data_IF_601359914162
#
_entry.id   IF_601359914162
#
_cell.length_a   1.000
_cell.length_b   1.000
_cell.length_c   1.000
_cell.angle_alpha   90.00
_cell.angle_beta   90.00
_cell.angle_gamma   90.00
#
_symmetry.space_group_name_H-M   'P 1'
#
loop_
_entity.id
_entity.type
_entity.pdbx_description
1 polymer ?
#
# COMPACT_ATOMS: atom_id res chain seq x y z
N UNK A 1 6.27 22.85 4.52
CA UNK A 1 7.39 21.61 5.10
C UNK A 1 7.40 21.14 3.31
N UNK A 2 8.49 21.31 2.57
CA UNK A 2 8.59 21.59 1.19
C UNK A 2 9.38 19.82 1.23
N UNK A 3 9.18 19.55 0.30
CA UNK A 3 10.04 17.92 0.15
C UNK A 3 10.34 18.11 -1.02
N UNK A 4 11.15 19.07 -1.23
CA UNK A 4 11.97 19.17 -2.13
C UNK A 4 13.81 18.55 -2.69
N UNK A 5 14.17 18.35 -1.40
CA UNK A 5 15.52 18.03 -1.16
C UNK A 5 15.24 16.73 -0.79
N UNK A 6 16.06 15.45 -0.81
CA UNK A 6 16.58 14.26 -0.25
C UNK A 6 16.51 14.58 1.65
N UNK A 7 15.87 15.05 2.41
CA UNK A 7 16.04 15.50 3.65
C UNK A 7 14.67 14.96 4.40
N UNK A 8 14.81 14.22 5.36
CA UNK A 8 13.48 13.67 6.38
C UNK A 8 12.85 15.05 6.90
N UNK A 9 11.62 14.94 6.73
CA UNK A 9 10.76 15.89 7.25
C UNK A 9 9.67 15.42 8.36
N UNK A 10 9.66 16.44 9.10
CA UNK A 10 8.93 16.39 10.63
C UNK A 10 7.77 17.03 10.32
N UNK A 11 6.05 16.74 9.69
CA UNK A 11 5.20 17.09 9.69
C UNK A 11 4.32 17.43 10.65
N UNK A 12 4.56 18.67 11.68
CA UNK A 12 3.31 18.60 12.79
C UNK A 12 2.14 19.15 12.75
N UNK A 13 0.74 18.62 12.22
CA UNK A 13 -0.18 19.03 11.96
C UNK A 13 -1.30 19.08 12.76
N UNK A 14 -2.84 19.94 13.29
CA UNK A 14 -3.52 19.20 13.56
C UNK A 14 -4.10 18.09 12.78
N UNK A 15 -5.44 17.47 13.80
CA UNK A 15 -6.40 16.58 13.12
C UNK A 15 -7.37 17.82 12.32
N UNK A 16 -7.83 16.75 10.96
CA UNK A 16 -8.54 18.20 9.77
C UNK A 16 -7.59 18.84 9.24
N UNK A 17 -6.58 19.31 9.23
CA UNK A 17 -6.06 20.30 8.75
C UNK A 17 -5.43 19.24 7.08
N UNK A 18 -5.93 18.54 6.79
CA UNK A 18 -5.36 17.76 5.79
C UNK A 18 -3.77 17.51 5.50
N UNK A 19 -3.04 16.76 6.14
CA UNK A 19 -2.10 16.51 6.52
C UNK A 19 -1.61 15.63 5.39
N UNK A 20 -2.50 14.80 5.11
CA UNK A 20 -2.81 13.94 3.96
C UNK A 20 -2.27 14.04 2.51
N UNK A 21 -3.06 15.74 2.08
CA UNK A 21 -2.70 16.04 0.67
C UNK A 21 -1.41 16.43 0.43
N UNK A 22 -0.34 16.19 1.64
CA UNK A 22 1.02 16.47 1.36
C UNK A 22 1.86 15.56 0.59
N UNK A 23 1.40 14.14 0.75
CA UNK A 23 1.90 13.37 0.48
C UNK A 23 1.11 12.93 -0.98
N UNK A 24 -0.33 13.20 -0.61
CA UNK A 24 -1.21 12.96 -2.45
C UNK A 24 -0.68 13.75 -3.46
N UNK A 25 -0.10 14.90 -3.22
CA UNK A 25 0.67 15.49 -4.93
C UNK A 25 1.76 15.14 -4.68
N UNK A 26 2.89 14.19 -3.65
CA UNK A 26 3.99 13.96 -3.87
C UNK A 26 4.22 13.53 -5.57
N UNK A 27 3.38 12.56 -5.90
CA UNK A 27 3.46 12.24 -7.03
C UNK A 27 3.75 13.36 -8.36
N UNK A 28 2.76 13.96 -8.78
CA UNK A 28 2.29 15.05 -9.42
C UNK A 28 3.41 16.16 -9.28
N UNK A 29 4.09 16.43 -8.16
CA UNK A 29 5.07 17.45 -8.15
C UNK A 29 6.09 17.25 -8.55
N UNK A 30 6.44 15.42 -8.43
CA UNK A 30 8.06 14.73 -9.38
C UNK A 30 7.53 14.97 -10.77
N UNK A 31 6.65 14.39 -11.06
CA UNK A 31 6.17 14.38 -12.57
C UNK A 31 6.46 15.45 -12.83
N UNK A 32 5.78 16.87 -11.93
CA UNK A 32 6.03 18.11 -13.03
C UNK A 32 7.51 17.98 -13.32
N UNK A 33 8.19 18.42 -12.17
CA UNK A 33 9.61 18.95 -11.73
C UNK A 33 10.49 17.59 -13.31
N UNK A 34 10.28 16.37 -12.94
CA UNK A 34 11.24 15.84 -14.15
C UNK A 34 10.79 16.01 -15.46
N UNK A 35 9.51 16.34 -16.25
CA UNK A 35 8.73 16.73 -17.57
C UNK A 35 9.52 18.28 -17.43
N UNK A 36 9.79 19.33 -16.33
CA UNK A 36 10.55 20.51 -16.75
C UNK A 36 11.94 20.46 -17.20
N UNK A 37 12.65 19.47 -16.27
CA UNK A 37 13.73 19.21 -16.69
C UNK A 37 14.68 18.11 -17.66
N UNK A 38 13.48 17.98 -18.60
CA UNK A 38 13.88 17.23 -19.41
C UNK A 38 13.27 17.49 -20.86
N UNK A 39 12.96 19.10 -20.88
CA UNK A 39 12.40 19.77 -22.07
C UNK A 39 11.06 18.95 -22.71
N UNK A 40 10.49 18.06 -22.02
CA UNK A 40 8.86 17.85 -23.07
C UNK A 40 8.76 16.96 -23.51
N UNK A 41 10.32 16.06 -23.59
CA UNK A 41 10.24 14.98 -24.14
C UNK A 41 9.94 13.77 -24.20
N UNK A 42 8.78 13.63 -22.77
CA UNK A 42 8.49 12.67 -22.40
C UNK A 42 6.70 12.02 -22.30
N UNK A 43 6.87 11.07 -22.94
CA UNK A 43 5.00 10.95 -22.77
C UNK A 43 4.30 11.14 -21.64
N UNK A 44 3.34 11.61 -21.74
CA UNK A 44 1.88 11.72 -20.52
C UNK A 44 2.41 10.18 -19.67
N UNK A 45 2.41 9.51 -20.04
CA UNK A 45 2.12 8.16 -19.63
C UNK A 45 3.23 7.50 -19.48
N UNK A 46 4.61 7.66 -19.65
CA UNK A 46 5.84 7.75 -18.61
C UNK A 46 6.22 8.60 -17.11
N UNK A 47 5.46 9.64 -17.59
CA UNK A 47 5.74 10.81 -16.59
C UNK A 47 4.90 10.36 -15.21
N UNK A 48 3.61 9.47 -15.95
CA UNK A 48 3.01 9.02 -14.48
C UNK A 48 3.65 7.35 -13.78
N UNK A 49 4.52 7.08 -14.68
CA UNK A 49 5.05 5.58 -13.92
C UNK A 49 6.13 6.40 -12.95
N UNK A 50 6.73 7.21 -12.84
CA UNK A 50 7.97 7.71 -12.73
C UNK A 50 8.18 7.62 -11.02
N UNK A 51 6.95 7.81 -10.05
CA UNK A 51 6.82 7.73 -8.99
C UNK A 51 5.16 7.13 -8.04
N UNK A 52 5.64 6.53 -7.21
CA UNK A 52 5.08 5.86 -6.31
C UNK A 52 5.13 6.14 -4.92
N UNK A 53 4.24 6.70 -4.32
CA UNK A 53 4.62 7.21 -2.67
C UNK A 53 3.90 6.00 -1.85
N UNK A 54 4.71 5.24 -0.97
CA UNK A 54 4.24 4.60 -0.12
C UNK A 54 3.45 5.12 1.37
N UNK A 55 2.84 4.71 1.67
CA UNK A 55 1.88 5.36 3.09
C UNK A 55 2.00 4.28 3.99
N UNK A 56 2.83 4.44 4.88
CA UNK A 56 2.34 3.52 6.30
C UNK A 56 1.45 4.19 7.40
N UNK A 57 0.35 3.32 7.43
CA UNK A 57 -0.45 3.45 8.00
C UNK A 57 -1.00 2.32 9.06
N UNK A 58 -1.00 2.18 10.57
CA UNK A 58 -0.96 1.24 11.58
C UNK A 58 -2.11 0.76 11.22
N UNK A 59 -3.11 1.69 11.32
CA UNK A 59 -5.03 1.08 11.00
C UNK A 59 -5.32 1.00 9.42
N UNK A 60 -5.85 -0.12 9.38
CA UNK A 60 -6.54 -1.26 8.04
C UNK A 60 -7.77 -0.21 7.76
N UNK A 61 -8.68 0.52 8.35
CA UNK A 61 -9.84 1.11 8.40
C UNK A 61 -9.04 2.75 7.90
N UNK A 62 -8.51 2.95 8.11
CA UNK A 62 -8.20 4.35 7.62
C UNK A 62 -6.95 4.05 6.21
N UNK A 63 -6.61 3.10 6.19
CA UNK A 63 -6.26 2.65 5.00
C UNK A 63 -7.27 2.61 3.79
N UNK A 64 -8.08 1.83 4.45
CA UNK A 64 -9.39 1.57 3.42
C UNK A 64 -9.88 3.38 2.81
N UNK A 65 -10.38 3.55 3.79
CA UNK A 65 -10.97 5.14 3.54
C UNK A 65 -10.33 6.20 2.96
N UNK A 66 -9.13 6.17 2.70
CA UNK A 66 -8.08 6.84 1.90
C UNK A 66 -7.98 6.12 0.64
N UNK A 67 -7.55 5.10 0.89
CA UNK A 67 -7.41 4.93 -0.52
C UNK A 67 -9.03 4.57 -1.60
N UNK A 68 -10.10 4.45 -0.98
CA UNK A 68 -11.30 4.65 -1.55
C UNK A 68 -11.78 6.13 -2.24
N UNK A 69 -11.46 7.11 -1.42
CA UNK A 69 -11.55 8.26 -1.33
C UNK A 69 -10.62 8.71 -2.35
N UNK A 70 -9.13 7.73 -2.43
CA UNK A 70 -8.20 8.41 -3.64
C UNK A 70 -9.10 8.06 -5.08
N UNK A 71 -9.43 6.63 -4.95
CA UNK A 71 -9.81 6.37 -6.17
C UNK A 71 -11.45 6.81 -6.92
N UNK A 72 -12.01 7.27 -6.01
CA UNK A 72 -13.50 8.36 -6.15
C UNK A 72 -12.98 9.45 -6.48
N UNK A 73 -11.96 9.79 -6.25
CA UNK A 73 -10.91 11.35 -7.09
C UNK A 73 -10.43 10.87 -8.22
N UNK A 74 -10.37 9.71 -9.26
CA UNK A 74 -9.77 9.17 -9.82
C UNK A 74 -8.03 9.32 -9.83
N UNK A 75 -8.01 8.84 -8.80
CA UNK A 75 -6.36 9.09 -8.05
C UNK A 75 -5.67 7.49 -7.66
N UNK A 76 -5.30 6.98 -8.55
CA UNK A 76 -4.65 5.44 -8.85
C UNK A 76 -3.93 5.10 -7.31
N UNK A 77 -5.12 4.41 -6.69
CA UNK A 77 -4.25 4.20 -5.28
C UNK A 77 -4.78 2.77 -4.80
N UNK A 78 -3.76 2.05 -4.32
CA UNK A 78 -4.15 0.47 -3.34
C UNK A 78 -3.89 0.07 -2.13
N UNK A 79 -4.10 -1.05 -1.37
CA UNK A 79 -3.76 -1.28 -0.16
C UNK A 79 -2.89 -2.50 -0.16
N UNK A 80 -1.73 -2.29 0.32
CA UNK A 80 -0.81 -3.76 0.59
C UNK A 80 -1.39 -4.55 2.47
N UNK A 81 -2.01 -5.63 2.25
CA UNK A 81 -2.56 -6.27 3.59
C UNK A 81 -1.15 -7.35 3.46
N UNK A 82 -0.77 -7.90 4.52
CA UNK A 82 -0.71 -9.25 4.89
C UNK A 82 -1.67 -9.88 5.16
N UNK A 83 -2.23 -10.95 4.40
CA UNK A 83 -3.23 -12.03 4.59
C UNK A 83 -2.53 -13.00 5.79
N UNK A 84 -4.09 -13.51 6.26
CA UNK A 84 -3.63 -14.22 7.56
C UNK A 84 -4.05 -15.73 6.22
N UNK A 85 -2.79 -16.76 6.76
CA UNK A 85 -2.72 -18.13 6.27
C UNK A 85 -4.19 -18.65 6.86
N UNK A 86 -5.14 -18.44 5.90
CA UNK A 86 -6.25 -19.95 5.61
C UNK A 86 -5.13 -21.38 5.37
N UNK A 87 -5.29 -22.12 5.60
CA UNK A 87 -4.81 -23.64 5.58
C UNK A 87 -6.69 -23.42 5.13
N UNK A 88 -6.29 -23.75 3.45
CA UNK A 88 -7.53 -24.40 3.06
C UNK A 88 -7.25 -25.93 3.45
N UNK A 89 -7.40 -26.50 4.43
CA UNK A 89 -7.60 -28.09 4.41
C UNK A 89 -8.55 -28.88 3.33
N UNK A 90 -7.60 -28.89 3.02
CA UNK A 90 -8.71 -30.23 1.51
C UNK A 90 -9.40 -31.24 2.43
N UNK A 91 -10.42 -31.06 2.00
CA UNK A 91 -11.65 -31.59 2.72
C UNK A 91 -11.44 -33.03 2.45
N UNK A 92 -10.11 -33.99 2.89
CA UNK A 92 -10.47 -35.40 3.11
C UNK A 92 -11.20 -35.83 4.26
N UNK A 93 -12.55 -36.27 3.85
CA UNK A 93 -13.46 -37.24 4.14
C UNK A 93 -12.89 -38.16 4.97
N UNK A 94 -12.79 -38.28 6.36
CA UNK A 94 -12.38 -39.82 7.43
C UNK A 94 -12.63 -39.43 8.55
N UNK A 95 -13.93 -39.93 8.97
CA UNK A 95 -14.73 -40.48 10.26
C UNK A 95 -14.06 -40.11 11.75
N UNK A 96 -14.36 -39.62 12.61
CA UNK A 96 -14.70 -40.44 13.86
C UNK A 96 -14.01 -39.82 15.40
N UNK A 97 -14.54 -39.29 16.23
CA UNK A 97 -14.78 -39.19 17.65
C UNK A 97 -12.96 -38.52 18.17
N UNK A 98 -14.09 -37.61 19.38
CA UNK A 98 -13.50 -37.06 20.72
C UNK A 98 -12.38 -36.09 21.33
N UNK A 99 -12.44 -34.98 21.86
CA UNK A 99 -11.96 -34.27 22.69
C UNK A 99 -10.90 -34.87 22.79
N UNK A 100 -9.57 -33.39 22.99
CA UNK A 100 -8.80 -33.02 24.02
C UNK A 100 -8.02 -31.93 24.09
N UNK A 101 -7.25 -31.08 25.06
CA UNK A 101 -7.16 -29.68 24.55
C UNK A 101 -5.77 -29.96 24.12
N UNK A 102 -5.28 -29.25 22.94
CA UNK A 102 -4.05 -29.01 22.59
C UNK A 102 -3.64 -27.32 22.26
N UNK A 103 -3.37 -26.79 23.55
CA UNK A 103 -2.40 -25.35 23.00
C UNK A 103 -1.48 -25.85 22.32
N UNK A 104 -1.50 -26.29 20.61
CA UNK A 104 -0.15 -26.18 19.83
C UNK A 104 0.43 -24.30 19.76
N UNK A 105 1.63 -24.23 20.54
CA UNK A 105 2.56 -23.36 20.53
C UNK A 105 3.76 -24.70 19.48
N UNK A 106 3.82 -23.41 18.26
CA UNK A 106 4.71 -23.21 17.54
C UNK A 106 4.62 -22.76 15.84
N UNK A 107 5.11 -21.45 15.07
CA UNK A 107 6.22 -21.31 15.47
C UNK A 107 6.38 -20.21 14.37
N UNK A 108 7.81 -19.53 14.48
CA UNK A 108 8.15 -18.39 13.51
C UNK A 108 8.69 -19.14 12.26
N UNK A 109 7.70 -19.15 11.24
CA UNK A 109 8.23 -19.44 9.95
C UNK A 109 7.00 -18.94 8.94
N UNK A 110 7.61 -18.32 8.33
CA UNK A 110 7.23 -18.14 6.78
C UNK A 110 5.70 -17.13 7.25
N UNK A 111 6.05 -15.70 7.95
CA UNK A 111 5.17 -14.23 7.00
C UNK A 111 4.89 -14.63 5.43
N UNK A 112 4.91 -15.69 4.59
CA UNK A 112 5.00 -15.02 3.11
C UNK A 112 3.52 -14.01 2.84
N UNK A 113 4.37 -13.01 2.94
CA UNK A 113 2.91 -11.92 2.39
C UNK A 113 2.23 -12.11 1.35
N UNK A 114 0.84 -12.90 1.79
CA UNK A 114 -0.20 -13.12 0.97
C UNK A 114 -0.79 -11.71 0.48
N UNK A 115 -0.33 -11.17 -0.41
CA UNK A 115 -0.65 -9.95 -1.08
C UNK A 115 -1.36 -10.75 -2.51
N UNK A 116 -2.38 -9.81 -2.23
CA UNK A 116 -3.66 -10.19 -3.20
C UNK A 116 -2.87 -9.83 -4.83
N UNK A 117 -2.77 -10.89 -5.49
CA UNK A 117 -1.71 -11.09 -6.51
C UNK A 117 -2.23 -9.92 -7.60
N UNK A 118 -3.54 -9.68 -7.93
CA UNK A 118 -3.97 -8.73 -8.61
C UNK A 118 -3.67 -7.11 -8.31
N UNK A 119 -3.60 -6.66 -6.49
CA UNK A 119 -2.71 -5.62 -6.25
C UNK A 119 -1.43 -5.72 -6.45
N UNK A 120 -0.61 -6.72 -6.51
CA UNK A 120 0.71 -6.45 -6.44
C UNK A 120 1.02 -6.17 -8.01
N UNK A 121 0.28 -7.14 -9.05
CA UNK A 121 0.58 -6.58 -10.51
C UNK A 121 0.17 -5.55 -10.58
N UNK A 122 -0.99 -4.94 -10.32
CA UNK A 122 -1.26 -3.26 -10.46
C UNK A 122 -0.79 -2.50 -10.16
N UNK A 123 0.79 -2.74 -8.74
CA UNK A 123 1.35 -1.89 -8.49
C UNK A 123 2.93 -1.83 -9.56
N UNK A 124 2.71 -3.30 -9.33
CA UNK A 124 4.00 -3.61 -10.64
C UNK A 124 3.97 -3.26 -12.12
N UNK A 125 2.93 -3.35 -12.93
CA UNK A 125 2.82 -2.41 -13.71
C UNK A 125 2.57 -1.04 -13.97
N UNK A 126 2.55 -0.37 -12.27
CA UNK A 126 2.15 1.12 -12.56
C UNK A 126 1.21 1.71 -12.64
N UNK A 127 0.29 0.88 -11.79
CA UNK A 127 -0.82 1.39 -12.61
C UNK A 127 -1.23 1.96 -11.11
N UNK A 128 -0.37 1.89 -10.09
CA UNK A 128 -0.85 2.60 -8.40
C UNK A 128 0.01 3.67 -8.25
N UNK A 129 -0.36 4.85 -7.97
CA UNK A 129 0.22 5.98 -7.96
C UNK A 129 0.81 6.05 -6.11
N UNK A 130 -0.54 5.95 -5.47
CA UNK A 130 -0.47 5.63 -3.73
C UNK A 130 -0.44 4.42 -3.58
N UNK A 131 0.25 3.53 -2.56
CA UNK A 131 -0.18 2.78 -2.20
C UNK A 131 0.25 2.49 -0.36
N UNK A 132 -0.85 2.24 0.30
CA UNK A 132 -1.05 2.31 1.52
C UNK A 132 -0.87 0.75 2.34
N UNK A 133 0.43 0.76 3.02
CA UNK A 133 0.82 -0.21 3.89
C UNK A 133 0.47 -0.73 5.51
N UNK A 134 0.28 -1.81 5.81
CA UNK A 134 0.25 -1.53 7.38
C UNK A 134 2.00 -1.66 7.84
N UNK A 135 2.17 -1.45 9.07
CA UNK A 135 3.99 -1.70 9.36
C UNK A 135 4.54 -2.85 9.26
N UNK A 136 3.08 -4.07 9.25
CA UNK A 136 3.84 -4.97 9.14
C UNK A 136 3.59 -6.14 7.96
N UNK A 137 3.46 -5.50 7.05
CA UNK A 137 3.39 -5.72 5.33
C UNK A 137 4.54 -5.58 5.10
N UNK A 138 5.73 -4.49 5.57
CA UNK A 138 6.60 -4.41 4.75
C UNK A 138 8.15 -4.71 5.25
#
# INVERSE_FOLDING_TARGET
MILHDVQDVLGVLPTGYGKCLIFQLIPDLVAFKRHKLRNGDVSDVEVRRDAVVIVICPLDSLMANHAESLIQKGIPSAVLRCGKFEFVEAEDNLSDSSDDGHEEYLGEHDRQLLTDCETVKQIRNGASRIVFAHPETL
#
